data_IF_655220855354
#
_entry.id   IF_655220855354
#
_cell.length_a   1.000
_cell.length_b   1.000
_cell.length_c   1.000
_cell.angle_alpha   90.00
_cell.angle_beta   90.00
_cell.angle_gamma   90.00
#
_symmetry.space_group_name_H-M   'P 1'
#
loop_
_entity.id
_entity.type
_entity.pdbx_description
1 polymer ?
#
# COMPACT_ATOMS: atom_id res chain seq x y z
N UNK A 1 27.15 -14.81 -6.38
CA UNK A 1 26.29 -13.94 -5.73
C UNK A 1 25.79 -13.65 -6.90
N UNK A 2 24.21 -14.01 -7.36
CA UNK A 2 23.53 -14.25 -7.99
C UNK A 2 22.64 -12.91 -8.07
N UNK A 3 23.18 -11.87 -9.29
CA UNK A 3 22.36 -10.91 -9.68
C UNK A 3 21.17 -10.87 -9.69
N UNK A 4 20.31 -10.10 -8.72
CA UNK A 4 19.19 -10.23 -8.82
C UNK A 4 18.61 -9.18 -8.95
N UNK A 5 18.07 -8.97 -9.98
CA UNK A 5 17.33 -8.25 -10.86
C UNK A 5 16.93 -7.31 -10.23
N UNK A 6 16.58 -6.05 -9.97
CA UNK A 6 16.12 -4.83 -8.90
C UNK A 6 14.78 -5.15 -9.82
N UNK A 7 13.84 -5.44 -9.00
CA UNK A 7 12.43 -5.81 -8.59
C UNK A 7 12.03 -4.17 -8.25
N UNK A 8 11.48 -3.13 -9.54
CA UNK A 8 11.44 -1.87 -9.17
C UNK A 8 11.43 -1.11 -7.58
N UNK A 9 10.74 0.30 -7.75
CA UNK A 9 11.60 1.06 -5.95
C UNK A 9 10.06 0.30 -5.26
N UNK A 10 10.63 -0.20 -3.97
CA UNK A 10 10.11 -0.81 -3.16
C UNK A 10 10.55 -0.36 -2.02
N UNK A 11 9.02 0.26 -1.08
CA UNK A 11 9.07 0.81 0.20
C UNK A 11 8.47 -0.04 1.33
N UNK A 12 9.05 0.19 2.45
CA UNK A 12 8.13 -0.37 3.69
C UNK A 12 7.37 0.88 4.26
N UNK A 13 6.08 -0.01 4.75
CA UNK A 13 5.08 0.36 4.93
C UNK A 13 4.26 -0.05 5.85
N UNK A 14 3.26 0.30 6.80
CA UNK A 14 2.22 -0.19 7.68
C UNK A 14 2.16 -1.91 7.13
N UNK A 15 1.60 -1.88 5.86
CA UNK A 15 0.73 -3.21 5.75
C UNK A 15 2.04 -4.28 5.32
N UNK A 16 3.24 -3.97 4.75
CA UNK A 16 4.24 -4.55 5.14
C UNK A 16 5.52 -3.86 3.60
N UNK A 17 5.73 -4.51 2.93
CA UNK A 17 6.93 -4.40 1.97
C UNK A 17 6.47 -4.23 0.67
N UNK A 18 6.05 -2.71 0.09
CA UNK A 18 5.50 -2.74 -1.23
C UNK A 18 6.48 -2.42 -2.11
N UNK A 19 5.88 -3.23 -3.11
CA UNK A 19 6.49 -2.74 -4.76
C UNK A 19 5.84 -2.00 -5.21
N UNK A 20 6.40 -1.51 -6.25
CA UNK A 20 5.83 -0.89 -7.30
C UNK A 20 6.47 -0.97 -8.25
N UNK A 21 5.43 -1.67 -9.39
CA UNK A 21 5.80 -2.58 -10.63
C UNK A 21 5.68 -1.69 -11.76
N UNK A 22 5.11 -0.75 -11.65
CA UNK A 22 5.08 0.27 -12.61
C UNK A 22 3.86 1.16 -13.13
N UNK A 23 3.57 2.07 -13.39
CA UNK A 23 2.79 2.92 -14.11
C UNK A 23 1.74 2.31 -15.44
N UNK A 24 0.06 2.15 -15.52
CA UNK A 24 -0.30 1.81 -16.90
C UNK A 24 -1.74 2.39 -16.58
N UNK A 25 -1.89 1.96 -17.60
CA UNK A 25 -3.29 2.81 -18.14
C UNK A 25 -4.32 1.38 -18.56
N UNK A 26 -5.34 1.73 -18.00
CA UNK A 26 -6.12 0.47 -17.47
C UNK A 26 -7.55 1.81 -17.44
N UNK A 27 -8.42 1.15 -19.09
CA UNK A 27 -10.20 2.18 -19.02
C UNK A 27 -10.16 3.36 -18.91
N UNK A 28 -8.39 4.01 -19.44
CA UNK A 28 -8.29 4.91 -20.01
C UNK A 28 -7.51 5.90 -18.34
N UNK A 29 -7.78 5.38 -17.27
CA UNK A 29 -7.20 6.33 -16.19
C UNK A 29 -5.71 5.76 -15.76
N UNK A 30 -4.85 6.76 -16.19
CA UNK A 30 -3.20 5.99 -15.50
C UNK A 30 -3.37 6.07 -14.22
N UNK A 31 -2.55 4.41 -13.33
CA UNK A 31 -2.46 4.21 -12.36
C UNK A 31 -1.02 3.68 -11.94
N UNK A 32 -0.63 3.61 -10.57
CA UNK A 32 -0.06 2.50 -9.64
C UNK A 32 -0.32 1.51 -9.87
N UNK A 33 0.43 0.49 -10.31
CA UNK A 33 0.54 -1.31 -10.06
C UNK A 33 1.25 -1.40 -9.16
N UNK A 34 0.51 -1.79 -7.87
CA UNK A 34 0.77 -2.20 -6.55
C UNK A 34 1.16 -3.75 -5.99
N UNK A 35 2.49 -3.89 -5.17
CA UNK A 35 2.02 -5.73 -4.67
C UNK A 35 2.59 -5.48 -3.55
N UNK A 36 2.15 -6.12 -2.39
CA UNK A 36 2.90 -6.39 -1.40
C UNK A 36 3.97 -7.54 -1.93
N UNK A 37 5.11 -7.25 -1.60
CA UNK A 37 6.09 -8.46 -1.31
C UNK A 37 6.49 -9.48 -0.31
N UNK A 38 6.30 -8.40 1.23
CA UNK A 38 5.76 -9.28 2.41
C UNK A 38 4.56 -8.39 2.93
N UNK A 39 3.90 -9.34 3.54
CA UNK A 39 3.03 -8.22 4.30
C UNK A 39 2.49 -8.90 5.84
N UNK A 40 2.16 -7.99 6.51
CA UNK A 40 1.62 -8.51 7.80
C UNK A 40 0.53 -10.07 8.11
N UNK A 41 -0.34 -9.92 6.75
CA UNK A 41 -0.71 -10.99 6.46
C UNK A 41 -0.13 -11.80 5.22
N UNK A 42 0.82 -12.75 5.37
CA UNK A 42 0.86 -13.77 3.81
C UNK A 42 0.63 -13.73 3.10
N UNK A 43 -1.24 -13.82 3.43
CA UNK A 43 -2.42 -14.04 2.60
C UNK A 43 -2.16 -12.81 1.38
N UNK A 44 -1.90 -11.34 2.03
CA UNK A 44 -1.81 -10.73 1.09
C UNK A 44 -0.83 -10.65 -0.46
N UNK A 45 0.32 -10.92 -0.03
CA UNK A 45 1.38 -11.27 -0.62
C UNK A 45 1.33 -11.60 -2.36
N UNK A 46 1.72 -10.97 -2.62
CA UNK A 46 1.80 -11.22 -4.60
C UNK A 46 0.31 -11.17 -4.91
N UNK A 47 -0.46 -10.11 -4.29
CA UNK A 47 -1.70 -9.64 -5.02
C UNK A 47 -1.90 -8.23 -5.52
N UNK A 48 -1.53 -8.57 -6.29
CA UNK A 48 -2.14 -6.87 -7.51
C UNK A 48 -3.29 -6.17 -6.87
N UNK A 49 -2.45 -4.47 -6.64
CA UNK A 49 -3.52 -3.69 -6.07
C UNK A 49 -3.11 -2.47 -7.35
N UNK A 50 -4.36 -1.46 -7.26
CA UNK A 50 -4.09 0.18 -7.95
C UNK A 50 -4.35 1.19 -7.01
N UNK A 51 -3.56 1.84 -7.27
CA UNK A 51 -3.75 3.53 -6.78
C UNK A 51 -3.87 4.11 -8.03
N UNK A 52 -4.43 5.19 -8.23
CA UNK A 52 -4.48 6.16 -9.02
C UNK A 52 -3.39 7.26 -8.96
N UNK A 53 -2.70 7.79 -10.54
CA UNK A 53 -1.15 7.95 -10.53
C UNK A 53 -1.26 9.52 -10.03
N UNK A 54 -0.76 9.66 -8.88
CA UNK A 54 -0.29 11.39 -8.52
C UNK A 54 0.95 11.27 -8.50
N UNK A 55 1.92 12.19 -9.18
CA UNK A 55 3.25 12.75 -9.37
C UNK A 55 3.75 13.33 -8.06
N UNK A 56 3.10 13.95 -7.70
CA UNK A 56 3.32 14.35 -6.05
C UNK A 56 3.26 13.36 -4.74
N UNK A 57 2.54 12.20 -5.02
CA UNK A 57 2.64 11.12 -3.93
C UNK A 57 4.00 11.02 -4.02
N UNK A 58 4.62 10.39 -2.21
CA UNK A 58 6.00 10.27 -1.80
C UNK A 58 5.88 8.96 -1.50
N UNK A 59 4.79 8.91 -0.27
CA UNK A 59 4.41 8.11 0.19
C UNK A 59 3.10 6.69 0.37
N UNK A 60 2.98 5.58 0.43
CA UNK A 60 1.82 4.81 0.94
C UNK A 60 0.35 5.27 0.63
N UNK A 61 0.64 6.30 1.88
CA UNK A 61 -0.39 6.58 2.64
C UNK A 61 -1.54 7.97 1.72
N UNK A 62 0.04 8.32 0.92
CA UNK A 62 -0.73 9.80 -0.10
C UNK A 62 -1.54 9.58 -1.27
N UNK A 63 -1.15 7.44 -1.05
CA UNK A 63 -1.81 6.98 -2.35
C UNK A 63 -3.41 6.59 -2.10
N UNK A 64 -4.17 6.97 -3.35
CA UNK A 64 -5.61 6.87 -2.91
C UNK A 64 -5.86 5.23 -4.18
N UNK A 65 -6.79 4.48 -3.46
CA UNK A 65 -7.05 3.78 -4.29
C UNK A 65 -7.56 3.81 -6.08
N UNK A 66 -7.24 3.16 -6.87
CA UNK A 66 -7.86 3.49 -8.48
C UNK A 66 -9.76 2.43 -8.58
N UNK A 67 -10.09 3.12 -9.87
CA UNK A 67 -11.34 2.81 -10.14
C UNK A 67 -12.61 3.39 -8.84
N UNK A 68 -12.60 4.36 -8.28
CA UNK A 68 -13.62 4.35 -7.57
C UNK A 68 -13.33 3.85 -5.92
N UNK A 69 -12.38 3.54 -5.88
CA UNK A 69 -12.60 1.98 -4.70
C UNK A 69 -12.22 3.29 -3.52
N UNK A 70 -13.39 2.64 -2.61
CA UNK A 70 -12.67 3.43 -1.18
C UNK A 70 -11.80 3.08 -0.08
N UNK A 71 -10.67 2.15 -0.86
CA UNK A 71 -9.80 1.66 0.63
C UNK A 71 -9.38 0.59 -0.44
N UNK A 72 -8.03 0.04 -0.02
CA UNK A 72 -7.29 -0.76 -0.83
C UNK A 72 -7.57 -2.57 0.13
N UNK A 73 -7.85 -3.43 -0.66
CA UNK A 73 -7.98 -4.76 -0.38
C UNK A 73 -7.62 -5.38 0.96
N UNK A 74 -6.38 -4.53 1.73
CA UNK A 74 -5.52 -4.90 3.48
C UNK A 74 -6.24 -4.30 4.46
N UNK A 75 -6.75 -3.21 3.93
CA UNK A 75 -6.90 -2.27 4.77
C UNK A 75 -7.67 -2.62 6.35
N UNK A 76 -9.15 -3.34 5.65
CA UNK A 76 -10.12 -3.69 7.04
C UNK A 76 -9.31 -4.45 7.92
N UNK A 77 -8.39 -5.92 7.35
CA UNK A 77 -8.15 -6.65 7.97
C UNK A 77 -6.40 -6.00 8.99
N UNK A 78 -6.15 -5.09 8.16
CA UNK A 78 -4.77 -4.57 9.32
C UNK A 78 -5.33 -3.96 10.13
N UNK A 79 -6.60 -2.61 9.84
CA UNK A 79 -7.34 -2.13 11.15
C UNK A 79 -7.83 -3.04 12.27
N UNK A 80 -8.10 -4.27 11.81
CA UNK A 80 -8.71 -4.81 12.90
C UNK A 80 -7.11 -5.77 13.74
N UNK A 81 -6.10 -5.77 12.57
CA UNK A 81 -5.06 -6.46 13.48
C UNK A 81 -4.45 -5.27 14.56
N UNK A 82 -4.30 -4.26 14.24
CA UNK A 82 -3.90 -2.97 14.71
C UNK A 82 -4.81 -2.92 15.96
N UNK A 83 -6.34 -3.14 16.30
CA UNK A 83 -7.15 -2.67 17.07
C UNK A 83 -6.63 -3.89 17.93
N UNK A 84 -6.83 -5.34 18.10
CA UNK A 84 -6.55 -5.88 18.39
C UNK A 84 -4.96 -5.57 19.60
N UNK A 85 -4.22 -5.51 18.52
CA UNK A 85 -2.71 -5.16 18.93
C UNK A 85 -2.71 -4.25 20.26
N UNK A 86 -3.67 -3.74 21.15
CA UNK A 86 -3.95 -2.83 22.11
C UNK A 86 -3.21 -1.70 22.14
N UNK A 87 -2.73 -1.66 20.63
CA UNK A 87 -2.10 -0.03 19.88
C UNK A 87 -3.03 1.23 19.56
N UNK A 88 -4.64 0.49 19.73
CA UNK A 88 -5.59 1.91 19.63
C UNK A 88 -5.06 2.88 19.84
N UNK A 89 -5.32 3.07 21.22
CA UNK A 89 -4.81 4.16 22.70
C UNK A 89 -3.45 5.14 21.93
N UNK A 90 -2.42 4.25 21.26
CA UNK A 90 -1.24 4.85 20.63
C UNK A 90 -1.46 5.67 19.13
N UNK A 91 -2.20 5.02 18.70
CA UNK A 91 -2.67 5.57 17.42
C UNK A 91 -3.67 6.93 17.27
N UNK A 92 -4.41 7.35 18.50
CA UNK A 92 -5.01 8.36 18.84
C UNK A 92 -4.18 9.81 18.46
N UNK A 93 -2.77 9.34 19.10
CA UNK A 93 -2.16 10.50 18.83
C UNK A 93 -1.87 10.90 17.51
N UNK A 94 -2.67 11.90 17.39
CA UNK A 94 -2.95 12.38 15.83
C UNK A 94 -1.52 12.81 14.68
N UNK A 95 -0.92 11.56 14.52
CA UNK A 95 0.23 11.73 13.70
C UNK A 95 0.92 10.63 12.68
N UNK A 96 -0.37 9.61 13.19
CA UNK A 96 0.07 8.42 12.04
C UNK A 96 -0.85 8.12 11.05
N UNK A 97 -1.88 8.85 10.84
CA UNK A 97 -2.98 8.59 9.67
C UNK A 97 -3.81 10.39 9.49
N UNK A 98 -3.01 11.33 9.70
CA UNK A 98 -3.16 12.26 9.11
C UNK A 98 -3.54 12.53 7.42
N UNK A 99 -5.07 12.23 7.15
CA UNK A 99 -5.53 12.53 5.92
C UNK A 99 -5.19 14.15 5.74
N UNK A 100 -4.88 14.36 4.58
CA UNK A 100 -4.70 15.72 4.25
C UNK A 100 -4.78 15.21 2.54
#
# INVERSE_FOLDING_TARGET
GLSRTARGPVMSALPGKVLINGIMEIRGEKVFQLMLIQGRNPDWCYKPFFAKFDPNAIWLNHLKPAFGEKKFFYQDELNNMIFKSGKYELTKNKNLFNYN
#
